data_IF_753962014035
#
_entry.id   IF_753962014035
#
_cell.length_a   1.000
_cell.length_b   1.000
_cell.length_c   1.000
_cell.angle_alpha   90.00
_cell.angle_beta   90.00
_cell.angle_gamma   90.00
#
_symmetry.space_group_name_H-M   'P 1'
#
loop_
_entity.id
_entity.type
_entity.pdbx_description
1 polymer ?
#
# COMPACT_ATOMS: atom_id res chain seq x y z
N UNK A 1 29.13 -7.50 60.82
CA UNK A 1 29.54 -7.68 58.88
C UNK A 1 29.43 -5.94 58.69
N UNK A 2 30.17 -5.71 57.88
CA UNK A 2 30.43 -4.47 57.24
C UNK A 2 29.93 -4.31 56.03
N UNK A 3 29.43 -3.00 55.62
CA UNK A 3 29.38 -1.83 55.40
C UNK A 3 27.76 -1.40 54.72
N UNK A 4 27.37 -0.15 54.55
CA UNK A 4 28.79 1.52 54.22
C UNK A 4 27.77 2.19 52.80
N UNK A 5 27.60 3.21 53.78
CA UNK A 5 26.81 4.19 52.56
C UNK A 5 27.29 4.86 51.47
N UNK A 6 26.75 5.07 50.52
CA UNK A 6 26.81 6.11 49.42
C UNK A 6 25.91 6.87 48.54
N UNK A 7 25.75 7.46 48.55
CA UNK A 7 24.94 8.70 47.61
C UNK A 7 25.47 9.25 46.16
N UNK A 8 25.34 8.96 45.23
CA UNK A 8 25.76 10.42 44.38
C UNK A 8 24.54 9.91 42.74
N UNK A 9 23.90 10.69 42.06
CA UNK A 9 24.12 11.80 41.55
C UNK A 9 24.41 10.39 40.10
N UNK A 10 24.11 10.89 38.94
CA UNK A 10 22.96 12.04 38.11
C UNK A 10 22.11 11.87 37.53
N UNK A 11 21.32 12.99 37.48
CA UNK A 11 20.04 12.80 36.47
C UNK A 11 20.96 13.27 35.37
N UNK A 12 21.63 13.11 34.47
CA UNK A 12 21.73 13.44 33.17
C UNK A 12 20.60 14.44 32.19
N UNK A 13 20.73 15.81 32.30
CA UNK A 13 19.84 16.82 31.68
C UNK A 13 20.03 15.91 30.26
N UNK A 14 18.67 15.45 29.88
CA UNK A 14 18.48 15.57 28.45
C UNK A 14 18.92 16.99 27.32
N UNK A 15 20.47 16.38 26.80
CA UNK A 15 21.10 17.10 25.84
C UNK A 15 19.90 17.30 24.76
N UNK A 16 19.85 18.64 24.69
CA UNK A 16 19.21 19.23 23.50
C UNK A 16 19.72 18.72 22.16
N UNK A 17 20.29 17.52 22.30
CA UNK A 17 20.52 16.97 20.45
C UNK A 17 19.48 17.47 19.65
N UNK A 18 19.73 18.44 18.78
CA UNK A 18 19.22 18.88 17.79
C UNK A 18 19.05 17.51 16.61
N UNK A 19 17.62 16.87 16.62
CA UNK A 19 17.90 15.26 15.50
C UNK A 19 18.77 15.86 14.49
N UNK A 20 20.12 15.02 14.60
CA UNK A 20 21.02 15.44 13.11
C UNK A 20 20.15 14.26 12.17
N UNK A 21 19.10 14.47 11.04
CA UNK A 21 18.83 13.83 9.57
C UNK A 21 20.06 13.03 9.29
N UNK A 22 19.92 11.82 9.49
CA UNK A 22 20.94 10.93 8.61
C UNK A 22 21.12 11.45 7.31
N UNK A 23 22.40 11.11 7.01
CA UNK A 23 23.06 11.67 5.99
C UNK A 23 23.47 10.61 5.26
N UNK A 24 22.31 10.39 4.31
CA UNK A 24 21.97 9.36 3.21
C UNK A 24 23.13 9.63 2.70
N UNK A 25 24.06 9.28 2.44
CA UNK A 25 25.52 9.45 1.65
C UNK A 25 25.23 8.92 -0.06
N UNK A 26 25.58 9.50 -1.12
CA UNK A 26 25.17 9.02 -2.67
C UNK A 26 25.08 7.22 -2.82
N UNK A 27 25.16 6.37 -1.60
CA UNK A 27 25.43 5.22 -1.69
C UNK A 27 23.63 4.42 -1.50
N UNK A 28 23.02 5.09 -1.17
CA UNK A 28 21.72 5.16 -0.65
C UNK A 28 21.45 4.08 0.90
N UNK A 29 20.43 4.15 0.86
CA UNK A 29 19.65 3.05 2.14
C UNK A 29 19.24 1.88 1.57
N UNK A 30 19.77 0.92 2.72
CA UNK A 30 19.70 -0.90 3.07
C UNK A 30 19.43 -0.68 4.37
N UNK A 31 17.86 -1.40 4.62
CA UNK A 31 17.91 -2.23 6.40
C UNK A 31 19.14 -3.45 6.50
N UNK A 32 19.40 -3.03 7.82
CA UNK A 32 20.09 -3.80 8.12
C UNK A 32 19.29 -5.23 9.29
N UNK A 33 18.36 -4.62 9.15
CA UNK A 33 17.68 -5.92 9.90
C UNK A 33 17.69 -7.21 8.84
N UNK A 34 17.31 -8.15 10.14
CA UNK A 34 16.76 -9.71 9.20
C UNK A 34 16.12 -10.04 8.53
N UNK A 35 16.44 -10.77 7.45
CA UNK A 35 15.20 -10.91 6.77
C UNK A 35 14.18 -12.01 7.46
N UNK A 36 12.70 -11.33 6.97
CA UNK A 36 11.58 -12.73 7.33
C UNK A 36 10.85 -13.46 6.59
N UNK A 37 11.46 -13.42 4.92
CA UNK A 37 11.46 -14.57 4.33
C UNK A 37 12.42 -15.59 4.52
N UNK A 38 11.80 -17.22 3.89
CA UNK A 38 12.79 -17.87 3.22
C UNK A 38 12.27 -18.68 2.19
N UNK A 39 12.96 -19.07 1.43
CA UNK A 39 12.90 -19.76 0.44
C UNK A 39 11.88 -20.88 0.82
N UNK A 40 11.23 -21.84 0.08
CA UNK A 40 10.85 -22.94 0.26
C UNK A 40 11.77 -23.59 -0.27
N UNK A 41 10.88 -25.58 0.71
CA UNK A 41 11.88 -26.41 -0.05
C UNK A 41 12.29 -26.62 -1.13
N UNK A 42 13.38 -26.61 -1.73
CA UNK A 42 13.90 -27.15 -3.08
C UNK A 42 13.97 -26.02 -3.92
N UNK A 43 14.42 -24.96 -3.46
CA UNK A 43 14.83 -23.38 -3.80
C UNK A 43 15.82 -22.76 -3.40
N UNK A 44 16.63 -21.93 -3.99
CA UNK A 44 17.93 -21.60 -3.65
C UNK A 44 17.79 -19.89 -4.26
N UNK A 45 18.90 -19.06 -3.49
CA UNK A 45 18.78 -17.60 -4.13
C UNK A 45 19.54 -16.85 -3.52
N UNK A 46 19.22 -15.35 -3.88
CA UNK A 46 19.63 -14.81 -2.60
C UNK A 46 18.82 -13.90 -2.49
N UNK A 47 18.36 -13.12 -1.09
CA UNK A 47 17.49 -12.09 -0.42
C UNK A 47 18.03 -11.42 -0.01
N UNK A 48 17.16 -10.24 -0.54
CA UNK A 48 17.85 -8.72 0.06
C UNK A 48 16.26 -7.72 0.89
N UNK A 49 17.04 -7.79 1.93
CA UNK A 49 15.93 -7.03 2.64
C UNK A 49 16.02 -5.21 2.18
N UNK A 50 15.11 -4.79 1.63
CA UNK A 50 15.32 -3.48 1.07
C UNK A 50 15.39 -2.12 2.22
N UNK A 51 14.08 -2.67 2.79
CA UNK A 51 13.53 -1.40 4.04
C UNK A 51 12.74 -2.32 4.91
N UNK A 52 12.39 -2.42 6.22
CA UNK A 52 11.78 -2.54 7.36
C UNK A 52 10.98 -1.72 8.10
N UNK A 53 9.81 -1.94 8.59
CA UNK A 53 9.11 -0.83 9.44
C UNK A 53 9.98 -0.29 10.61
N UNK A 54 9.73 0.82 11.25
CA UNK A 54 10.32 2.06 11.73
C UNK A 54 12.04 2.34 11.26
N UNK A 55 12.08 1.63 10.10
CA UNK A 55 13.80 2.30 9.43
C UNK A 55 13.01 3.38 9.13
N UNK A 56 14.28 4.82 9.31
CA UNK A 56 14.33 6.23 8.89
C UNK A 56 15.16 6.25 7.44
N UNK A 57 14.35 6.13 6.20
CA UNK A 57 14.36 6.54 5.28
C UNK A 57 14.72 7.73 4.73
N UNK A 58 15.77 7.95 3.30
CA UNK A 58 16.29 8.53 2.49
C UNK A 58 15.36 9.63 2.28
N UNK A 59 15.31 10.99 2.97
CA UNK A 59 13.74 12.01 3.08
C UNK A 59 13.55 11.99 4.50
N UNK A 60 14.35 11.29 5.25
CA UNK A 60 14.12 12.01 7.10
C UNK A 60 12.89 11.20 7.92
N UNK A 61 11.76 10.88 7.17
CA UNK A 61 10.41 10.11 7.48
C UNK A 61 11.01 8.44 7.85
N UNK A 62 10.01 8.57 8.90
CA UNK A 62 10.13 6.49 9.77
C UNK A 62 9.33 5.85 8.28
N UNK A 63 9.64 4.73 8.05
CA UNK A 63 8.63 3.86 7.21
C UNK A 63 7.77 3.16 8.40
N UNK A 64 6.57 3.93 8.07
CA UNK A 64 4.87 3.24 8.51
C UNK A 64 4.55 1.63 8.43
N UNK A 65 4.14 1.42 9.71
CA UNK A 65 4.06 0.06 9.98
C UNK A 65 2.89 -0.79 8.78
N UNK A 66 2.41 -1.76 8.77
CA UNK A 66 1.41 -2.71 7.88
C UNK A 66 2.03 -2.26 6.78
N UNK A 67 2.90 -2.41 5.93
CA UNK A 67 2.68 -2.39 4.57
C UNK A 67 1.99 -3.38 3.81
N UNK A 68 1.36 -3.46 2.47
CA UNK A 68 0.14 -4.45 1.91
C UNK A 68 0.73 -4.08 0.38
N UNK A 69 -0.22 -3.57 -0.40
CA UNK A 69 -0.34 -3.07 -2.07
C UNK A 69 0.63 -2.62 -2.21
N UNK A 70 1.45 -2.98 -3.03
CA UNK A 70 2.29 -2.39 -4.11
C UNK A 70 2.02 -2.04 -5.20
N UNK A 71 2.67 -1.15 -6.09
CA UNK A 71 3.15 -0.49 -7.02
C UNK A 71 4.73 -0.47 -7.76
N UNK A 72 4.78 -0.58 -9.06
CA UNK A 72 6.19 -0.40 -9.56
C UNK A 72 6.00 0.26 -10.93
N UNK A 73 6.79 1.30 -11.41
CA UNK A 73 7.44 2.16 -12.37
C UNK A 73 8.79 2.36 -12.35
N UNK A 74 9.04 2.82 -13.56
CA UNK A 74 10.22 3.63 -14.14
C UNK A 74 11.26 2.65 -14.77
N UNK A 75 12.60 2.84 -14.79
CA UNK A 75 13.32 2.09 -15.93
C UNK A 75 14.44 1.08 -15.43
N UNK A 76 15.62 0.84 -16.13
CA UNK A 76 16.50 0.42 -16.21
C UNK A 76 17.58 0.57 -14.79
N UNK A 77 17.73 2.06 -15.24
CA UNK A 77 18.74 2.49 -13.88
C UNK A 77 18.01 2.83 -12.90
N UNK A 78 16.68 2.78 -12.57
CA UNK A 78 15.85 3.47 -11.24
C UNK A 78 14.51 2.80 -11.17
N UNK A 79 14.35 2.47 -10.25
CA UNK A 79 12.77 1.72 -9.73
C UNK A 79 12.19 2.59 -9.48
N UNK A 80 10.78 2.84 -9.23
CA UNK A 80 10.05 3.47 -8.41
C UNK A 80 8.99 2.34 -7.74
N UNK A 81 8.45 2.49 -6.68
CA UNK A 81 7.96 1.67 -5.88
C UNK A 81 7.08 2.39 -4.89
N UNK A 82 5.70 2.12 -5.29
CA UNK A 82 4.68 2.33 -3.75
C UNK A 82 4.11 1.66 -3.47
N UNK A 83 3.78 1.83 -2.37
CA UNK A 83 3.21 1.19 -0.74
C UNK A 83 2.24 1.32 0.22
N UNK A 84 1.17 0.74 -0.20
CA UNK A 84 0.14 1.46 0.77
C UNK A 84 0.78 0.96 2.22
N UNK A 85 -0.08 1.95 3.41
CA UNK A 85 0.08 1.24 4.47
C UNK A 85 -1.84 1.22 4.97
N UNK A 86 -1.19 -0.22 5.54
CA UNK A 86 -3.38 -0.78 5.89
C UNK A 86 -3.58 -0.19 7.38
N UNK A 87 -3.40 1.10 7.65
CA UNK A 87 -3.63 1.72 9.15
C UNK A 87 -5.08 2.11 9.13
N UNK A 88 -5.80 1.66 10.47
CA UNK A 88 -7.41 2.56 10.56
C UNK A 88 -6.73 3.81 10.78
N UNK A 89 -7.46 4.62 10.74
CA UNK A 89 -7.81 6.14 11.32
C UNK A 89 -7.76 6.04 13.08
N UNK A 90 -6.92 6.87 13.42
CA UNK A 90 -6.76 7.02 15.10
C UNK A 90 -5.91 7.98 15.13
N UNK A 91 -5.69 8.23 16.79
CA UNK A 91 -4.88 8.80 17.05
C UNK A 91 -3.22 8.53 16.98
N UNK A 92 -2.59 9.81 16.69
CA UNK A 92 -1.08 9.84 16.19
C UNK A 92 -0.09 10.39 17.43
N UNK A 93 0.74 9.64 17.43
CA UNK A 93 1.97 9.91 18.46
C UNK A 93 2.13 11.46 18.89
N UNK A 94 2.52 12.13 17.53
CA UNK A 94 2.29 13.52 16.90
C UNK A 94 1.33 14.69 17.28
N UNK A 95 0.28 14.18 17.90
CA UNK A 95 -0.84 14.72 18.15
C UNK A 95 -1.90 14.76 17.14
N UNK A 96 -3.05 14.43 17.31
CA UNK A 96 -4.07 14.68 15.98
C UNK A 96 -4.44 13.58 15.37
N UNK A 97 -4.95 12.85 15.03
CA UNK A 97 -5.50 11.98 14.03
C UNK A 97 -4.58 11.48 12.85
N UNK A 98 -4.51 10.29 12.54
CA UNK A 98 -3.66 9.56 11.39
C UNK A 98 -4.28 8.46 10.84
N UNK A 99 -4.26 8.44 9.26
CA UNK A 99 -5.03 7.25 8.53
C UNK A 99 -3.57 6.63 7.76
N UNK A 100 -4.05 5.78 6.89
CA UNK A 100 -3.31 5.20 5.60
C UNK A 100 -2.47 5.96 4.89
N UNK A 101 -1.20 5.54 4.97
CA UNK A 101 0.08 6.43 4.01
C UNK A 101 0.17 5.52 2.67
N UNK A 102 1.03 6.39 1.79
CA UNK A 102 1.42 5.81 0.66
C UNK A 102 2.56 6.22 0.81
N UNK A 103 3.77 5.24 0.88
CA UNK A 103 5.02 5.53 0.20
C UNK A 103 5.36 5.58 -0.84
N UNK A 104 6.16 6.63 -1.49
CA UNK A 104 6.86 6.62 -2.70
C UNK A 104 8.30 6.38 -2.12
N UNK A 105 8.92 5.58 -3.20
CA UNK A 105 10.66 4.87 -3.15
C UNK A 105 11.15 5.04 -4.62
N UNK A 106 12.59 5.90 -4.34
CA UNK A 106 12.99 5.32 -5.57
C UNK A 106 14.71 4.44 -5.59
N UNK A 107 14.72 3.46 -5.70
CA UNK A 107 15.38 2.07 -5.74
C UNK A 107 16.48 2.32 -6.81
N UNK A 108 17.77 2.42 -6.64
CA UNK A 108 18.64 2.22 -7.51
C UNK A 108 18.49 0.81 -8.09
N UNK A 109 18.86 0.00 -9.38
CA UNK A 109 18.40 -1.08 -9.83
C UNK A 109 19.91 -1.77 -9.51
N UNK A 110 21.02 -1.62 -9.47
CA UNK A 110 22.47 -1.89 -9.52
C UNK A 110 22.66 -2.07 -8.59
N UNK A 111 23.05 -0.91 -7.52
CA UNK A 111 23.25 -1.48 -6.07
C UNK A 111 21.89 -2.19 -5.27
N UNK A 112 20.79 -2.06 -5.48
CA UNK A 112 19.39 -2.26 -5.05
C UNK A 112 19.29 -1.58 -3.76
N UNK A 113 19.82 -0.10 -3.13
CA UNK A 113 19.66 0.74 -2.56
C UNK A 113 18.57 2.05 -2.34
N UNK A 114 17.79 2.21 -1.39
CA UNK A 114 16.86 3.12 -1.74
C UNK A 114 16.92 4.32 -1.65
N UNK A 115 17.20 5.45 -2.56
CA UNK A 115 17.80 6.30 -2.98
C UNK A 115 16.53 7.92 -2.08
N UNK A 116 15.49 7.83 -2.25
CA UNK A 116 14.52 8.83 -1.63
C UNK A 116 13.28 8.01 -1.51
N UNK A 117 12.79 8.41 -0.64
CA UNK A 117 11.44 8.61 0.22
C UNK A 117 10.51 9.39 0.48
N UNK A 118 9.83 8.94 0.20
CA UNK A 118 8.65 10.44 0.68
C UNK A 118 6.94 9.67 0.67
N UNK A 119 6.04 10.31 1.55
CA UNK A 119 4.70 10.36 1.37
C UNK A 119 3.87 11.21 0.85
N UNK A 120 3.20 10.77 0.00
CA UNK A 120 2.34 11.53 -0.93
C UNK A 120 0.76 11.29 -0.57
N UNK A 121 1.01 10.54 0.75
CA UNK A 121 -0.64 10.48 1.43
C UNK A 121 0.02 10.21 3.00
N UNK A 122 0.03 11.31 3.40
CA UNK A 122 1.10 10.81 5.07
C UNK A 122 0.21 10.93 6.39
N UNK A 123 -1.14 10.37 5.85
CA UNK A 123 -2.32 9.89 7.00
C UNK A 123 -2.92 11.13 7.28
N UNK A 124 -2.52 12.54 6.88
CA UNK A 124 -3.41 13.66 7.63
C UNK A 124 -4.67 13.89 6.72
N UNK A 125 -4.68 12.71 5.41
CA UNK A 125 -6.00 13.00 4.55
C UNK A 125 -7.27 12.31 5.27
N UNK A 126 -6.87 11.28 6.31
CA UNK A 126 -7.61 10.22 6.85
C UNK A 126 -7.98 9.28 6.21
N UNK A 127 -7.51 8.73 5.23
CA UNK A 127 -8.14 7.57 4.59
C UNK A 127 -7.55 6.13 5.69
N UNK A 128 -8.79 5.27 5.59
CA UNK A 128 -8.86 4.29 6.65
C UNK A 128 -8.25 3.04 5.66
N UNK A 129 -7.17 1.94 6.23
CA UNK A 129 -6.96 0.71 6.11
C UNK A 129 -6.75 0.72 4.16
N UNK A 130 -5.58 1.31 3.59
CA UNK A 130 -5.22 1.37 2.07
C UNK A 130 -4.50 -0.10 2.24
N UNK A 131 -5.60 -1.15 1.89
CA UNK A 131 -5.06 -2.75 1.79
C UNK A 131 -4.61 -2.97 0.35
N UNK A 132 -5.18 -3.29 -0.44
CA UNK A 132 -4.25 -3.47 -1.92
C UNK A 132 -3.84 -1.89 -2.82
N UNK A 133 -3.29 -2.29 -3.69
CA UNK A 133 -2.85 -1.83 -4.69
C UNK A 133 -2.16 -2.09 -6.00
N UNK A 134 -2.30 -1.17 -6.89
CA UNK A 134 -2.18 -1.66 -8.35
C UNK A 134 -1.12 -0.19 -8.94
N UNK A 135 -0.40 -0.69 -9.87
CA UNK A 135 0.11 0.23 -10.56
C UNK A 135 -0.14 0.34 -11.85
N UNK A 136 -0.95 1.33 -12.58
CA UNK A 136 -1.17 1.06 -13.85
C UNK A 136 -0.49 2.42 -14.95
N UNK A 137 -0.65 1.69 -16.42
CA UNK A 137 0.04 3.19 -17.05
C UNK A 137 -0.34 2.45 -18.49
N UNK A 138 0.72 3.21 -19.91
CA UNK A 138 -0.31 3.33 -21.27
C UNK A 138 -0.58 1.95 -21.82
N UNK A 139 0.13 0.60 -21.50
CA UNK A 139 -0.46 -0.75 -21.00
C UNK A 139 -1.70 -0.77 -20.75
N UNK A 140 -2.32 -0.66 -20.14
CA UNK A 140 -3.38 -0.68 -19.24
C UNK A 140 -4.69 0.53 -19.45
N UNK A 141 -4.30 0.94 -20.45
CA UNK A 141 -5.25 2.72 -20.97
C UNK A 141 -4.94 3.96 -20.09
N UNK A 142 -3.93 4.06 -19.43
CA UNK A 142 -3.83 5.32 -18.11
C UNK A 142 -2.35 5.59 -18.60
N UNK A 143 -1.95 6.67 -19.83
CA UNK A 143 -0.89 6.65 -20.46
C UNK A 143 0.21 7.64 -19.26
N UNK A 144 -1.41 8.43 -18.10
CA UNK A 144 -0.32 9.08 -17.43
C UNK A 144 0.56 8.55 -16.00
N UNK A 145 -0.01 7.34 -16.22
CA UNK A 145 1.01 6.61 -14.66
C UNK A 145 0.05 7.12 -13.76
N UNK A 146 -0.70 5.63 -12.87
CA UNK A 146 -1.43 5.94 -11.35
C UNK A 146 -1.17 4.70 -10.72
N UNK A 147 -1.09 5.28 -9.31
CA UNK A 147 -0.83 4.16 -8.71
C UNK A 147 -2.78 4.09 -7.91
N UNK A 148 -3.31 3.14 -8.10
CA UNK A 148 -4.55 2.98 -7.28
C UNK A 148 -4.48 2.34 -5.93
N UNK A 149 -5.11 2.69 -4.98
CA UNK A 149 -5.21 2.11 -3.90
C UNK A 149 -6.87 2.76 -3.08
N UNK A 150 -7.09 1.55 -2.40
CA UNK A 150 -8.40 1.91 -2.00
C UNK A 150 -8.69 1.25 -0.07
N UNK A 151 -9.80 1.53 0.49
CA UNK A 151 -10.23 1.83 1.53
C UNK A 151 -10.50 0.57 1.68
N UNK A 152 -10.06 -0.42 2.64
CA UNK A 152 -10.91 -1.96 3.47
C UNK A 152 -11.56 -1.70 4.49
N UNK A 153 -12.60 -0.82 4.04
CA UNK A 153 -13.62 -0.39 5.15
C UNK A 153 -15.06 -0.10 4.19
N UNK A 154 -15.89 -0.36 5.40
CA UNK A 154 -17.39 -0.53 4.95
C UNK A 154 -18.01 0.77 4.13
N UNK A 155 -17.45 1.84 3.97
CA UNK A 155 -17.45 3.03 3.09
C UNK A 155 -16.47 3.40 2.38
N UNK A 156 -15.58 2.66 2.11
CA UNK A 156 -13.91 2.99 1.48
C UNK A 156 -14.21 3.50 0.04
N UNK A 157 -12.97 4.79 -0.06
CA UNK A 157 -12.85 5.12 -1.19
C UNK A 157 -11.90 4.68 -1.96
N UNK A 158 -11.86 4.35 -3.35
CA UNK A 158 -10.38 4.31 -4.11
C UNK A 158 -9.94 5.93 -4.61
N UNK A 159 -8.89 5.90 -4.51
CA UNK A 159 -7.28 6.96 -5.26
C UNK A 159 -7.11 6.78 -5.80
N UNK A 160 -6.54 7.49 -6.77
CA UNK A 160 -5.19 7.80 -7.80
C UNK A 160 -4.73 8.53 -7.66
N UNK A 161 -3.20 8.04 -7.56
CA UNK A 161 -1.80 8.83 -7.39
C UNK A 161 -1.28 9.15 -8.39
N UNK A 162 -1.11 10.43 -8.94
CA UNK A 162 0.34 9.97 -10.31
C UNK A 162 1.72 9.87 -9.75
N UNK A 163 2.35 9.65 -10.90
CA UNK A 163 4.02 10.27 -10.60
C UNK A 163 4.50 11.36 -9.77
N UNK A 164 3.83 12.12 -9.59
CA UNK A 164 3.99 13.49 -8.98
C UNK A 164 3.72 13.46 -7.51
N UNK A 165 2.83 12.29 -6.48
CA UNK A 165 2.09 12.65 -5.71
C UNK A 165 0.71 12.83 -5.40
N UNK A 166 0.15 13.49 -6.98
CA UNK A 166 -1.27 14.07 -6.82
C UNK A 166 -2.08 13.25 -6.64
N UNK A 167 -3.30 13.45 -5.30
CA UNK A 167 -4.22 12.32 -5.41
C UNK A 167 -5.28 12.71 -5.84
N UNK A 168 -6.40 11.76 -6.80
CA UNK A 168 -7.30 11.94 -7.07
C UNK A 168 -8.66 11.16 -6.44
N UNK A 169 -8.98 11.55 -5.72
CA UNK A 169 -10.19 10.43 -5.63
C UNK A 169 -11.29 10.05 -6.51
N UNK A 170 -11.66 8.62 -6.49
CA UNK A 170 -12.34 8.32 -7.47
C UNK A 170 -13.89 7.33 -6.72
N UNK A 171 -15.21 8.21 -6.46
CA UNK A 171 -15.85 7.49 -5.55
C UNK A 171 -17.43 7.28 -6.36
N UNK A 172 -16.83 7.29 -7.77
CA UNK A 172 -17.95 7.03 -8.97
C UNK A 172 -17.49 5.82 -8.94
N UNK A 173 -16.31 4.80 -8.62
CA UNK A 173 -15.78 3.65 -8.45
C UNK A 173 -16.79 2.44 -7.52
N UNK A 174 -17.65 3.31 -7.13
CA UNK A 174 -18.46 2.58 -5.47
C UNK A 174 -17.61 2.69 -4.18
N UNK A 175 -18.38 2.66 -3.47
CA UNK A 175 -17.93 2.49 -1.59
C UNK A 175 -18.48 1.45 -1.36
N UNK A 176 -17.45 0.42 -0.58
CA UNK A 176 -17.41 -0.54 -0.07
C UNK A 176 -16.21 -0.89 0.84
N UNK A 177 -15.53 -2.51 0.84
CA UNK A 177 -14.61 -2.68 1.64
C UNK A 177 -13.46 -2.66 0.63
N UNK A 178 -12.80 -1.65 -0.46
CA UNK A 178 -12.00 -2.41 -1.38
C UNK A 178 -10.48 -3.09 -1.05
N UNK A 179 -10.96 -4.11 -1.47
CA UNK A 179 -9.51 -5.38 -1.53
C UNK A 179 -8.79 -4.86 -3.18
N UNK A 180 -8.83 -6.14 -3.40
CA UNK A 180 -8.11 -5.68 -4.86
C UNK A 180 -8.22 -4.87 -5.89
N UNK A 181 -7.39 -4.10 -6.92
CA UNK A 181 -8.36 -3.86 -8.19
C UNK A 181 -6.90 -4.04 -9.30
N UNK A 182 -7.83 -4.14 -9.97
CA UNK A 182 -6.99 -4.83 -11.19
C UNK A 182 -7.43 -4.02 -12.66
N UNK A 183 -6.72 -2.77 -13.51
CA UNK A 183 -6.77 -3.08 -14.74
C UNK A 183 -6.53 -4.15 -15.96
N UNK A 184 -7.69 -3.98 -16.89
CA UNK A 184 -7.81 -5.36 -17.84
C UNK A 184 -7.46 -4.82 -19.36
N UNK A 185 -6.66 -4.62 -19.66
CA UNK A 185 -5.87 -4.39 -20.92
C UNK A 185 -6.88 -5.57 -22.03
N UNK A 186 -6.83 -4.64 -23.49
CA UNK A 186 -6.83 -5.30 -24.58
C UNK A 186 -8.09 -5.27 -24.79
N UNK A 187 -9.00 -3.83 -24.09
CA UNK A 187 -10.69 -3.72 -25.01
C UNK A 187 -10.01 -2.13 -25.94
N UNK A 188 -9.72 -1.72 -27.07
CA UNK A 188 -10.19 -0.85 -27.66
C UNK A 188 -11.04 0.04 -27.79
N UNK A 189 -10.41 1.21 -27.32
CA UNK A 189 -11.22 2.24 -27.03
C UNK A 189 -12.26 2.49 -25.52
N UNK A 190 -11.71 1.57 -24.71
CA UNK A 190 -11.77 1.51 -23.52
C UNK A 190 -11.03 1.32 -22.72
N UNK A 191 -11.44 1.90 -21.45
CA UNK A 191 -10.59 1.40 -20.16
C UNK A 191 -11.46 0.44 -19.20
N UNK A 192 -11.02 -0.34 -18.90
CA UNK A 192 -11.66 -1.63 -17.74
C UNK A 192 -10.63 -1.99 -16.88
N UNK A 193 -11.49 -1.55 -15.70
CA UNK A 193 -11.18 -1.57 -14.29
C UNK A 193 -11.98 -2.83 -13.27
N UNK A 194 -11.61 -3.67 -12.75
CA UNK A 194 -12.25 -4.59 -12.28
C UNK A 194 -11.81 -4.00 -10.86
N UNK A 195 -13.11 -4.04 -9.77
CA UNK A 195 -12.75 -3.96 -8.32
C UNK A 195 -13.22 -4.97 -7.30
N UNK A 196 -12.95 -5.33 -6.62
CA UNK A 196 -13.49 -6.01 -4.91
C UNK A 196 -13.17 -5.82 -4.29
N UNK A 197 -14.37 -6.11 -3.53
CA UNK A 197 -15.40 -5.77 -2.33
C UNK A 197 -14.71 -6.86 -1.20
N UNK A 198 -14.26 -6.94 -0.30
CA UNK A 198 -13.66 -7.49 1.06
C UNK A 198 -14.82 -7.42 2.24
N UNK A 199 -16.04 -7.28 2.41
CA UNK A 199 -17.17 -6.61 3.48
C UNK A 199 -16.84 -8.59 4.24
N UNK A 200 -16.65 -9.26 3.37
CA UNK A 200 -16.54 -10.76 3.35
C UNK A 200 -16.43 -11.26 4.52
N UNK A 201 -15.68 -10.39 5.72
CA UNK A 201 -15.11 -10.72 6.94
C UNK A 201 -14.01 -12.28 7.11
N UNK A 202 -13.12 -12.08 6.77
CA UNK A 202 -11.95 -12.97 7.60
C UNK A 202 -12.48 -12.66 9.39
N UNK A 203 -13.52 -12.34 9.65
CA UNK A 203 -13.18 -11.99 10.98
C UNK A 203 -14.39 -12.58 12.26
N UNK A 204 -14.10 -13.14 12.79
CA UNK A 204 -15.32 -14.32 13.72
C UNK A 204 -16.65 -13.01 13.80
N UNK A 205 -17.66 -13.23 13.55
CA UNK A 205 -19.20 -12.69 14.10
C UNK A 205 -19.92 -12.08 12.93
N UNK A 206 -19.06 -11.72 11.93
CA UNK A 206 -19.82 -11.10 10.58
C UNK A 206 -20.61 -12.27 9.79
N UNK A 207 -21.56 -12.66 10.09
CA UNK A 207 -23.32 -13.94 9.71
C UNK A 207 -23.38 -12.88 8.60
N UNK A 208 -23.53 -13.19 7.63
CA UNK A 208 -24.27 -12.58 5.93
C UNK A 208 -23.76 -11.40 5.21
N UNK A 209 -21.99 -11.05 5.92
CA UNK A 209 -21.17 -10.44 4.47
C UNK A 209 -21.16 -11.02 2.95
N UNK A 210 -21.42 -10.11 2.11
CA UNK A 210 -21.72 -10.33 0.79
C UNK A 210 -20.74 -9.85 0.46
N UNK A 211 -19.54 -10.10 -0.38
CA UNK A 211 -18.53 -9.59 -0.99
C UNK A 211 -18.97 -9.90 -2.14
N UNK A 212 -19.13 -8.31 -3.16
CA UNK A 212 -19.65 -8.29 -4.52
C UNK A 212 -18.10 -8.41 -5.36
N UNK A 213 -18.38 -8.20 -7.23
CA UNK A 213 -17.38 -7.96 -7.76
C UNK A 213 -18.14 -6.74 -8.78
N UNK A 214 -17.02 -6.02 -8.70
CA UNK A 214 -17.46 -5.21 -9.44
C UNK A 214 -16.67 -4.58 -10.71
N UNK A 215 -17.16 -4.00 -12.15
CA UNK A 215 -16.43 -4.06 -13.36
C UNK A 215 -16.65 -2.18 -13.80
N UNK A 216 -15.26 -1.58 -14.11
CA UNK A 216 -15.82 0.66 -14.50
C UNK A 216 -15.60 0.17 -15.78
N UNK A 217 -16.38 0.25 -16.67
CA UNK A 217 -15.91 0.48 -18.32
C UNK A 217 -16.04 2.15 -18.40
N UNK A 218 -15.10 2.92 -19.03
CA UNK A 218 -15.05 4.09 -19.72
C UNK A 218 -13.94 4.31 -21.46
N UNK A 219 -14.21 5.04 -21.73
CA UNK A 219 -13.64 5.49 -22.45
C UNK A 219 -12.05 5.80 -22.94
N UNK A 220 -11.83 6.01 -21.53
CA UNK A 220 -10.43 6.34 -21.83
C UNK A 220 -9.69 6.52 -19.95
N UNK A 221 -8.60 6.70 -19.82
CA UNK A 221 -8.41 6.81 -18.48
C UNK A 221 -9.03 8.35 -17.61
N UNK A 222 -9.10 9.30 -18.42
CA UNK A 222 -9.61 10.54 -18.10
C UNK A 222 -11.22 10.66 -17.97
N UNK A 223 -11.40 9.84 -18.32
CA UNK A 223 -12.97 9.32 -17.65
C UNK A 223 -13.37 8.35 -17.00
N UNK A 224 -12.38 7.52 -16.56
CA UNK A 224 -11.94 7.49 -15.39
C UNK A 224 -12.31 7.89 -14.29
N UNK A 225 -11.00 8.86 -14.24
CA UNK A 225 -11.05 9.91 -13.06
C UNK A 225 -11.90 10.63 -12.55
N UNK A 226 -12.29 11.06 -13.66
CA UNK A 226 -13.77 11.85 -13.71
C UNK A 226 -15.15 11.41 -13.67
N UNK A 227 -15.24 10.12 -13.43
CA UNK A 227 -16.70 9.28 -12.74
C UNK A 227 -17.57 9.64 -14.13
N UNK A 228 -16.59 9.58 -15.56
CA UNK A 228 -17.45 9.84 -16.74
C UNK A 228 -18.05 8.18 -17.63
N UNK A 229 -17.55 7.16 -16.71
CA UNK A 229 -18.06 6.04 -17.42
C UNK A 229 -19.26 5.37 -16.31
N UNK A 230 -19.44 3.41 -16.41
CA UNK A 230 -20.23 2.94 -16.21
C UNK A 230 -19.65 1.82 -15.07
N UNK A 231 -20.12 1.93 -13.68
CA UNK A 231 -19.82 0.58 -12.78
C UNK A 231 -21.05 -0.37 -13.30
N UNK A 232 -20.54 -1.47 -13.03
CA UNK A 232 -21.65 -3.10 -13.24
C UNK A 232 -21.31 -3.47 -12.25
N UNK A 233 -21.95 -4.60 -12.05
CA UNK A 233 -22.04 -5.94 -10.30
C UNK A 233 -21.96 -6.71 -11.23
N UNK A 234 -21.09 -7.57 -11.12
CA UNK A 234 -21.54 -8.92 -11.82
C UNK A 234 -22.66 -10.08 -10.53
N UNK A 235 -23.37 -11.00 -11.52
CA UNK A 235 -24.53 -11.71 -10.78
C UNK A 235 -23.83 -12.86 -11.41
N UNK A 236 -23.78 -13.92 -10.56
CA UNK A 236 -23.70 -15.30 -10.92
C UNK A 236 -25.04 -15.99 -11.13
N UNK A 237 -25.47 -16.57 -12.17
CA UNK A 237 -26.58 -17.34 -12.35
C UNK A 237 -26.23 -18.27 -11.59
N UNK A 238 -28.11 -18.69 -10.80
CA UNK A 238 -28.44 -19.58 -10.25
C UNK A 238 -28.33 -20.90 -10.64
N UNK A 239 -26.79 -21.21 -10.79
CA UNK A 239 -26.86 -22.79 -10.99
C UNK A 239 -27.63 -23.67 -9.86
N UNK A 240 -28.80 -24.07 -10.39
CA UNK A 240 -29.32 -25.38 -9.15
C UNK A 240 -28.77 -26.64 -9.30
N UNK A 241 -27.71 -26.97 -9.88
CA UNK A 241 -26.57 -27.67 -9.87
C UNK A 241 -25.30 -27.82 -10.24
N UNK A 242 -24.50 -27.81 -9.31
CA UNK A 242 -23.53 -28.49 -9.25
C UNK A 242 -23.75 -29.80 -7.82
N UNK A 243 -23.18 -30.92 -8.38
CA UNK A 243 -23.10 -31.93 -7.63
C UNK A 243 -21.62 -32.09 -6.70
N UNK A 244 -22.07 -31.88 -5.51
CA UNK A 244 -20.55 -31.87 -4.58
C UNK A 244 -20.05 -33.49 -4.39
N UNK A 245 -19.35 -33.79 -6.15
CA UNK A 245 -18.93 -34.75 -6.21
C UNK A 245 -17.09 -34.84 -6.85
N UNK A 246 -16.65 -33.77 -6.28
CA UNK A 246 -15.01 -34.45 -6.03
C UNK A 246 -14.76 -35.28 -5.04
N UNK A 247 -15.67 -36.14 -5.39
CA UNK A 247 -15.07 -37.92 -4.50
C UNK A 247 -13.76 -38.19 -4.60
N UNK A 248 -12.81 -38.15 -3.32
CA UNK A 248 -11.35 -37.98 -3.60
C UNK A 248 -10.59 -39.85 -4.47
N UNK A 249 -9.86 -39.15 -5.27
CA UNK A 249 -9.05 -40.69 -6.18
C UNK A 249 -7.91 -40.70 -5.03
#
# INVERSE_FOLDING_TARGET
MALGLAACEDVQEAGTETPVAPSFAETGFVTDKPLQARFGPGYTGTMKALATVDDELPGGEQLAGTLDGIGIWGGQAKLKLAVTHELSVGPSPLGGTRGSRVSFMTIDTKSLSILDHYYPVDGTEQYNRFCSAEWVDAEDGFPGGYFFAGEEFDDGLQVAIDQQGRVTEMPHLGKYAHENQISVPGFPGHVVVLNFDDDGGSGEGREGSESELYMYVARNSNQVLRGQGQLYIFKADDTDALPNDLAAG
#
